data_IF_331304172925
#
_entry.id   IF_331304172925
#
_cell.length_a   1.000
_cell.length_b   1.000
_cell.length_c   1.000
_cell.angle_alpha   90.00
_cell.angle_beta   90.00
_cell.angle_gamma   90.00
#
_symmetry.space_group_name_H-M   'P 1'
#
loop_
_entity.id
_entity.type
_entity.pdbx_description
1 polymer ?
#
# COMPACT_ATOMS: atom_id res chain seq x y z
N UNK A 1 4.54 -0.38 -10.09
CA UNK A 1 4.35 1.04 -9.64
C UNK A 1 5.76 1.51 -9.71
N UNK A 2 6.45 2.60 -10.43
CA UNK A 2 7.65 2.96 -10.27
C UNK A 2 7.54 4.27 -9.96
N UNK A 3 8.59 4.86 -8.50
CA UNK A 3 8.00 5.94 -7.57
C UNK A 3 7.50 5.33 -6.41
N UNK A 4 8.03 5.25 -4.92
CA UNK A 4 7.12 4.64 -3.90
C UNK A 4 7.12 6.13 -3.20
N UNK A 5 7.05 7.09 -3.49
CA UNK A 5 6.64 8.65 -3.24
C UNK A 5 5.00 8.24 -2.54
N UNK A 6 4.48 9.57 -2.12
CA UNK A 6 3.59 9.75 -2.08
C UNK A 6 2.34 9.07 -2.85
N UNK A 7 1.78 9.58 -4.32
CA UNK A 7 1.43 9.20 -5.16
C UNK A 7 2.06 7.55 -5.46
N UNK A 8 2.77 7.17 -5.40
CA UNK A 8 3.20 5.48 -6.01
C UNK A 8 2.38 4.86 -5.08
N UNK A 9 2.83 5.44 -3.31
CA UNK A 9 2.23 4.81 -2.74
C UNK A 9 0.47 4.28 -2.69
N UNK A 10 -0.22 5.64 -3.27
CA UNK A 10 -1.57 5.32 -2.98
C UNK A 10 -1.95 5.10 -4.39
N UNK A 11 -1.23 4.76 -5.14
CA UNK A 11 -1.71 4.34 -6.43
C UNK A 11 -1.95 1.87 -5.95
N UNK A 12 0.18 2.06 -5.44
CA UNK A 12 0.01 0.53 -4.99
C UNK A 12 -1.70 0.39 -3.75
N UNK A 13 -1.56 1.00 -2.69
CA UNK A 13 -2.95 1.07 -2.18
C UNK A 13 -4.48 0.49 -3.11
N UNK A 14 -4.24 1.61 -4.11
CA UNK A 14 -5.81 1.17 -4.70
C UNK A 14 -5.43 -0.19 -5.07
N UNK A 15 -4.71 -0.73 -6.32
CA UNK A 15 -4.58 -1.81 -6.69
C UNK A 15 -4.42 -3.14 -5.62
N UNK A 16 -4.08 -2.82 -4.61
CA UNK A 16 -3.99 -4.05 -3.29
C UNK A 16 -5.52 -4.20 -2.52
N UNK A 17 -6.04 -2.92 -2.90
CA UNK A 17 -7.59 -2.99 -2.37
C UNK A 17 -8.75 -3.82 -3.34
N UNK A 18 -7.95 -3.59 -4.47
CA UNK A 18 -8.78 -4.24 -5.64
C UNK A 18 -8.37 -6.05 -5.50
N UNK A 19 -7.91 -6.23 -4.72
CA UNK A 19 -7.09 -7.76 -4.83
C UNK A 19 -6.13 -8.05 -6.05
N UNK A 20 -5.62 -6.91 -7.05
CA UNK A 20 -4.52 -6.74 -7.72
C UNK A 20 -3.36 -6.57 -7.37
N UNK A 21 -2.25 -7.66 -7.49
CA UNK A 21 -1.10 -7.63 -7.35
C UNK A 21 -0.38 -6.79 -7.71
N UNK A 22 0.38 -6.16 -7.27
CA UNK A 22 1.57 -4.78 -7.72
C UNK A 22 2.97 -4.95 -7.21
N UNK A 23 3.88 -4.80 -8.00
CA UNK A 23 5.27 -4.49 -7.81
C UNK A 23 5.57 -2.74 -7.59
N UNK A 24 5.85 -2.94 -6.23
CA UNK A 24 6.52 -1.49 -5.79
C UNK A 24 7.73 -0.87 -6.16
N UNK A 25 8.52 -0.38 -6.92
CA UNK A 25 10.25 0.04 -6.78
C UNK A 25 10.20 1.28 -6.82
N UNK A 26 11.44 1.45 -6.20
CA UNK A 26 12.44 3.26 -6.04
C UNK A 26 13.88 2.97 -6.13
N UNK A 27 14.05 3.65 -5.88
CA UNK A 27 15.53 3.86 -6.32
C UNK A 27 16.16 3.21 -4.91
N UNK A 28 15.87 3.49 -3.91
CA UNK A 28 16.61 3.02 -2.62
C UNK A 28 14.93 1.90 -1.87
N UNK A 29 16.07 1.05 -1.26
CA UNK A 29 15.37 0.13 -0.59
C UNK A 29 14.53 0.95 0.67
N UNK A 30 14.79 1.57 1.12
CA UNK A 30 14.45 2.17 2.70
C UNK A 30 13.13 3.21 1.87
N UNK A 31 13.19 3.63 0.80
CA UNK A 31 12.03 4.18 -0.06
C UNK A 31 11.09 3.50 0.17
N UNK A 32 11.14 2.16 -0.49
CA UNK A 32 10.25 1.28 -0.70
C UNK A 32 9.92 0.44 0.79
N UNK A 33 10.36 0.34 1.59
CA UNK A 33 10.34 0.12 3.04
C UNK A 33 9.34 0.77 3.75
N UNK A 34 9.81 2.21 3.66
CA UNK A 34 8.49 3.34 4.49
C UNK A 34 7.64 3.29 4.11
N UNK A 35 7.42 3.13 2.23
CA UNK A 35 6.57 3.21 1.42
C UNK A 35 4.87 1.94 2.15
N UNK A 36 5.96 0.60 2.10
CA UNK A 36 5.18 -0.97 2.03
C UNK A 36 4.50 -0.42 3.91
N UNK A 37 5.53 -0.48 4.81
CA UNK A 37 5.39 0.28 6.27
C UNK A 37 4.09 1.17 6.65
N UNK A 38 4.29 2.01 5.65
CA UNK A 38 2.91 3.50 5.75
C UNK A 38 1.63 2.62 5.11
N UNK A 39 1.50 1.97 4.09
CA UNK A 39 0.60 1.36 3.63
C UNK A 39 0.14 0.16 4.67
N UNK A 40 0.61 -0.75 4.57
CA UNK A 40 0.33 -1.70 5.83
C UNK A 40 -0.51 -0.96 7.65
N UNK A 41 0.19 0.49 7.99
CA UNK A 41 -0.74 0.74 8.87
C UNK A 41 -1.76 1.74 8.15
N UNK A 42 -1.73 2.14 7.32
CA UNK A 42 -2.97 2.67 6.77
C UNK A 42 -3.91 1.50 6.78
N UNK A 43 -4.28 0.64 6.07
CA UNK A 43 -4.64 -0.05 5.65
C UNK A 43 -5.44 -1.35 6.82
N UNK A 44 -4.95 -1.31 7.79
CA UNK A 44 -4.90 -1.24 9.34
C UNK A 44 -5.78 -0.51 9.58
N UNK A 45 -5.61 0.57 9.50
CA UNK A 45 -7.05 1.23 10.19
C UNK A 45 -7.76 1.41 9.84
N UNK A 46 -7.86 1.48 8.12
CA UNK A 46 -9.30 1.47 7.27
C UNK A 46 -10.09 0.22 7.71
N UNK A 47 -9.07 -1.21 8.02
CA UNK A 47 -10.33 -2.11 8.55
C UNK A 47 -10.64 -2.27 9.83
N UNK A 48 -10.05 -1.68 10.89
CA UNK A 48 -10.67 -1.11 11.96
C UNK A 48 -11.48 -0.40 12.17
N UNK A 49 -11.63 0.89 11.45
CA UNK A 49 -12.56 1.87 11.01
C UNK A 49 -13.33 0.83 10.36
N UNK A 50 -13.61 -0.25 9.68
CA UNK A 50 -15.01 -1.30 9.53
C UNK A 50 -14.90 -0.79 8.18
N UNK A 51 -14.19 0.25 7.21
CA UNK A 51 -13.83 0.47 5.91
C UNK A 51 -13.60 -0.34 4.71
N UNK A 52 -12.92 -1.36 5.36
CA UNK A 52 -12.64 -2.12 4.96
C UNK A 52 -12.56 -3.60 4.92
N UNK A 53 -12.82 -4.58 4.23
CA UNK A 53 -12.23 -6.18 5.21
C UNK A 53 -10.86 -6.55 4.82
N UNK A 54 -10.85 -7.58 5.73
CA UNK A 54 -9.54 -8.07 6.02
C UNK A 54 -9.13 -8.41 4.97
N UNK A 55 -9.65 -9.15 3.96
CA UNK A 55 -9.61 -10.27 2.82
C UNK A 55 -9.17 -8.39 1.97
N UNK A 56 -9.14 -7.60 1.72
CA UNK A 56 -8.71 -6.50 0.90
C UNK A 56 -7.65 -5.97 1.47
N UNK A 57 -6.98 -6.37 2.07
CA UNK A 57 -5.90 -6.24 2.88
C UNK A 57 -4.58 -6.65 2.46
N UNK A 58 -4.52 -7.78 1.62
CA UNK A 58 -3.72 -8.55 1.24
C UNK A 58 -3.33 -8.98 -0.36
#
# INVERSE_FOLDING_TARGET
VVGAGTMGAGIAQIFAQGGIPVTLTDQSEDIVAKAVAGLEKRMARRVEQGKMSAGDKD
#
